data_IF_176532138740
#
_entry.id   IF_176532138740
#
_cell.length_a   1.000
_cell.length_b   1.000
_cell.length_c   1.000
_cell.angle_alpha   90.00
_cell.angle_beta   90.00
_cell.angle_gamma   90.00
#
_symmetry.space_group_name_H-M   'P 1'
#
loop_
_entity.id
_entity.type
_entity.pdbx_description
1 polymer ?
#
# COMPACT_ATOMS: atom_id res chain seq x y z
N UNK A 1 -5.66 -0.66 8.90
CA UNK A 1 -4.80 -1.48 8.25
C UNK A 1 -4.69 -0.76 7.00
N UNK A 2 -5.82 -0.83 6.05
CA UNK A 2 -5.92 -0.34 4.64
C UNK A 2 -5.41 1.04 4.76
N UNK A 3 -6.09 1.90 5.90
CA UNK A 3 -5.93 3.82 5.92
C UNK A 3 -4.19 3.89 6.04
N UNK A 4 -3.92 2.94 7.12
CA UNK A 4 -2.60 3.32 7.40
C UNK A 4 -1.46 2.47 6.30
N UNK A 5 -2.03 2.07 5.13
CA UNK A 5 -1.07 1.68 4.35
C UNK A 5 -1.12 2.90 2.93
N UNK A 6 -1.96 3.66 3.10
CA UNK A 6 -2.89 4.53 2.48
C UNK A 6 -2.08 5.99 2.44
N UNK A 7 -1.89 6.41 4.12
CA UNK A 7 -1.05 7.23 4.83
C UNK A 7 0.97 7.00 4.61
N UNK A 8 1.05 5.50 4.70
CA UNK A 8 2.25 5.27 4.22
C UNK A 8 2.74 5.43 2.79
N UNK A 9 2.11 5.11 2.16
CA UNK A 9 2.29 5.52 0.81
C UNK A 9 2.17 7.07 0.39
N UNK A 10 1.39 7.80 1.02
CA UNK A 10 1.67 9.10 0.85
C UNK A 10 2.86 9.97 0.84
N UNK A 11 3.56 9.82 1.99
CA UNK A 11 4.69 10.51 1.86
C UNK A 11 6.18 10.31 1.51
N UNK A 12 6.36 8.97 0.39
CA UNK A 12 7.36 9.02 -0.60
C UNK A 12 6.52 8.68 -1.74
N UNK A 13 5.25 9.10 -1.75
CA UNK A 13 5.21 9.37 -3.40
C UNK A 13 4.90 11.11 -3.22
N UNK A 14 4.50 11.59 -2.39
CA UNK A 14 4.50 13.19 -2.31
C UNK A 14 5.88 13.59 -2.71
N UNK A 15 6.91 13.23 -1.63
CA UNK A 15 8.08 13.43 -1.41
C UNK A 15 9.12 13.47 -3.05
N UNK A 16 8.45 12.53 -3.69
CA UNK A 16 9.08 12.31 -5.13
C UNK A 16 8.29 13.39 -5.80
N UNK A 17 7.40 13.41 -5.99
CA UNK A 17 6.56 14.47 -6.38
C UNK A 17 7.45 16.19 -6.74
N UNK A 18 7.82 16.36 -5.72
CA UNK A 18 8.06 17.48 -4.95
C UNK A 18 9.92 17.74 -5.45
N UNK A 19 10.61 16.53 -5.13
CA UNK A 19 11.70 16.37 -5.91
C UNK A 19 12.11 16.43 -6.93
N UNK A 20 11.27 15.72 -7.90
CA UNK A 20 11.07 16.01 -9.45
C UNK A 20 10.94 16.77 -10.18
N UNK A 21 10.14 17.95 -9.27
CA UNK A 21 9.77 18.89 -10.10
C UNK A 21 8.05 18.70 -10.44
N UNK A 22 7.46 17.24 -10.29
CA UNK A 22 7.07 17.07 -11.49
C UNK A 22 5.44 18.11 -11.49
N UNK A 23 5.37 18.73 -11.13
CA UNK A 23 4.13 19.77 -11.48
C UNK A 23 4.24 20.46 -12.64
N UNK A 24 5.86 20.76 -12.51
CA UNK A 24 6.05 21.43 -13.73
C UNK A 24 6.38 20.38 -15.39
N UNK A 25 7.08 18.98 -14.77
CA UNK A 25 8.05 18.31 -16.00
C UNK A 25 6.39 16.83 -16.29
N UNK A 26 5.24 17.00 -15.20
CA UNK A 26 4.58 15.85 -15.44
C UNK A 26 3.23 16.17 -15.00
N UNK A 27 2.67 17.40 -14.95
CA UNK A 27 1.19 17.53 -14.59
C UNK A 27 0.01 16.56 -14.60
N UNK A 28 0.43 15.38 -15.47
CA UNK A 28 -1.03 14.54 -15.77
C UNK A 28 -1.04 13.76 -14.55
N UNK A 29 0.30 13.12 -14.15
CA UNK A 29 0.81 12.04 -13.26
C UNK A 29 0.34 12.93 -11.72
N UNK A 30 0.94 14.32 -11.50
CA UNK A 30 0.61 14.67 -10.18
C UNK A 30 -1.16 14.49 -10.13
N UNK A 31 -1.99 15.25 -11.08
CA UNK A 31 -3.22 14.98 -11.01
C UNK A 31 -4.09 13.68 -10.87
N UNK A 32 -3.43 12.70 -11.57
CA UNK A 32 -3.79 11.33 -11.60
C UNK A 32 -3.56 10.67 -10.18
N UNK A 33 -2.09 10.82 -9.50
CA UNK A 33 -2.32 10.94 -8.16
C UNK A 33 -3.28 11.00 -7.39
N UNK A 34 -2.87 12.32 -7.04
CA UNK A 34 -4.49 13.14 -5.89
C UNK A 34 -5.81 12.25 -6.45
N UNK A 35 -6.23 12.74 -7.95
CA UNK A 35 -7.13 12.36 -8.23
C UNK A 35 -7.47 10.66 -7.79
N UNK A 36 -6.74 9.47 -7.88
CA UNK A 36 -6.39 8.18 -7.61
C UNK A 36 -6.43 8.21 -6.00
N UNK A 37 -5.94 8.78 -5.22
CA UNK A 37 -6.27 9.25 -3.92
C UNK A 37 -7.73 9.23 -3.24
N UNK A 38 -7.93 10.09 -3.97
CA UNK A 38 -9.72 10.48 -3.48
C UNK A 38 -10.79 9.79 -3.96
N UNK A 39 -10.35 8.82 -5.09
CA UNK A 39 -11.02 8.13 -5.54
C UNK A 39 -11.18 6.80 -4.65
N UNK A 40 -9.68 6.39 -3.89
CA UNK A 40 -9.53 5.37 -3.40
C UNK A 40 -10.04 5.07 -1.95
N UNK A 41 -10.01 6.64 -1.32
CA UNK A 41 -10.63 7.12 -0.34
C UNK A 41 -12.23 7.21 -0.27
N UNK A 42 -13.04 7.17 -1.22
CA UNK A 42 -13.76 7.25 -1.55
C UNK A 42 -14.47 6.51 -1.65
N UNK A 43 -14.14 4.75 -2.28
CA UNK A 43 -14.24 3.63 -2.39
C UNK A 43 -14.60 2.95 -1.20
N UNK A 44 -13.43 3.27 -0.38
CA UNK A 44 -13.13 3.08 0.91
C UNK A 44 -14.01 2.78 2.13
N UNK A 45 -14.55 4.53 1.65
CA UNK A 45 -15.40 5.23 2.83
C UNK A 45 -17.06 4.49 2.58
N UNK A 46 -17.47 4.29 1.06
CA UNK A 46 -18.32 4.01 0.52
C UNK A 46 -18.26 2.30 0.92
N UNK A 47 -17.33 1.20 0.91
CA UNK A 47 -17.13 0.22 1.47
C UNK A 47 -17.77 0.03 2.96
N UNK A 48 -17.51 0.75 3.60
CA UNK A 48 -17.57 0.99 5.09
C UNK A 48 -19.30 1.20 5.03
N UNK A 49 -19.75 2.15 4.16
CA UNK A 49 -21.39 2.38 4.71
C UNK A 49 -22.30 1.53 3.71
N UNK A 50 -21.75 0.76 2.82
CA UNK A 50 -22.41 -0.15 1.82
C UNK A 50 -22.93 -1.24 2.63
N UNK A 51 -24.28 -1.79 2.99
CA UNK A 51 -24.95 -2.52 3.06
C UNK A 51 -25.17 -3.69 2.22
N UNK A 52 -25.26 -3.27 0.83
CA UNK A 52 -25.92 -4.09 -0.29
C UNK A 52 -24.55 -4.97 -0.44
N UNK A 53 -25.32 -6.43 -1.31
CA UNK A 53 -23.90 -7.31 -1.27
C UNK A 53 -22.64 -6.89 -2.69
N UNK A 54 -23.09 -6.51 -3.82
CA UNK A 54 -23.01 -6.38 -4.92
C UNK A 54 -22.01 -4.93 -4.87
N UNK A 55 -22.75 -3.71 -3.65
CA UNK A 55 -22.27 -2.55 -3.61
C UNK A 55 -20.40 -2.80 -3.26
N UNK A 56 -20.65 -3.56 -2.23
CA UNK A 56 -19.51 -4.25 -0.86
C UNK A 56 -18.41 -4.69 -1.79
N UNK A 57 -19.00 -5.43 -2.82
CA UNK A 57 -17.85 -6.35 -3.91
C UNK A 57 -17.48 -5.31 -4.93
N UNK A 58 -18.09 -4.46 -5.49
CA UNK A 58 -17.66 -3.86 -6.31
C UNK A 58 -16.49 -2.68 -5.45
N UNK A 59 -17.24 -1.82 -4.66
CA UNK A 59 -16.11 -0.73 -3.83
C UNK A 59 -15.05 -1.81 -3.15
N UNK A 60 -15.54 -2.99 -2.46
CA UNK A 60 -13.56 -3.74 -2.33
C UNK A 60 -12.44 -3.55 -3.89
N UNK A 61 -13.54 -4.10 -4.57
CA UNK A 61 -12.13 -4.06 -5.62
C UNK A 61 -11.99 -2.60 -6.25
N UNK A 62 -12.39 -1.73 -6.06
CA UNK A 62 -12.07 -0.55 -6.64
C UNK A 62 -10.94 0.27 -5.52
N UNK A 63 -11.36 0.19 -4.20
CA UNK A 63 -10.73 0.20 -3.11
C UNK A 63 -9.21 -0.62 -3.44
N UNK A 64 -9.09 -1.67 -3.54
CA UNK A 64 -8.06 -2.72 -4.37
C UNK A 64 -6.60 -1.62 -5.34
N UNK A 65 -7.64 -1.46 -5.91
CA UNK A 65 -7.26 -1.41 -7.51
C UNK A 65 -6.66 0.02 -6.78
N UNK A 66 -7.54 0.85 -6.51
CA UNK A 66 -6.53 2.45 -6.19
C UNK A 66 -5.54 1.86 -5.43
N UNK A 67 -5.41 1.17 -4.01
CA UNK A 67 -3.96 0.52 -3.94
C UNK A 67 -3.11 0.24 -4.21
N UNK A 68 -3.19 -0.37 -5.26
CA UNK A 68 -2.04 -0.72 -6.41
C UNK A 68 -1.61 0.10 -7.29
N UNK A 69 -2.37 0.88 -7.65
CA UNK A 69 -2.21 1.68 -8.88
C UNK A 69 -1.18 2.80 -8.09
N UNK A 70 -1.63 3.50 -6.33
CA UNK A 70 -1.01 4.00 -5.97
C UNK A 70 0.55 3.56 -5.75
N UNK A 71 0.33 2.39 -4.70
CA UNK A 71 1.80 1.79 -4.26
C UNK A 71 2.13 0.97 -5.82
N UNK A 72 2.32 1.78 -7.17
CA UNK A 72 3.03 1.21 -8.16
C UNK A 72 3.78 2.54 -8.84
N UNK A 73 3.01 3.95 -7.96
CA UNK A 73 3.63 5.10 -8.53
C UNK A 73 5.20 4.97 -7.96
N UNK A 74 6.43 6.15 -9.05
CA UNK A 74 7.56 6.53 -8.02
C UNK A 74 7.67 6.60 -7.21
N UNK A 75 8.77 6.74 -6.77
CA UNK A 75 9.11 6.91 -5.31
C UNK A 75 9.24 5.97 -4.08
N UNK A 76 8.05 4.50 -4.10
CA UNK A 76 7.22 3.64 -3.16
C UNK A 76 8.55 2.92 -3.58
N UNK A 77 8.94 2.58 -2.19
CA UNK A 77 10.16 1.75 -2.15
C UNK A 77 9.82 -0.18 -2.58
N UNK A 78 10.24 -0.66 -3.38
CA UNK A 78 9.69 -1.99 -3.63
C UNK A 78 10.87 -2.61 -4.09
N UNK A 79 11.06 -3.74 -3.42
CA UNK A 79 12.48 -4.41 -4.09
C UNK A 79 11.81 -5.70 -4.75
N UNK A 80 12.03 -5.47 -6.03
CA UNK A 80 11.15 -5.96 -6.86
C UNK A 80 12.16 -7.22 -7.29
N UNK A 81 13.63 -7.18 -7.47
CA UNK A 81 14.06 -8.76 -7.58
C UNK A 81 13.76 -9.57 -6.56
N UNK A 82 13.64 -9.38 -5.60
CA UNK A 82 13.08 -10.74 -4.24
C UNK A 82 12.21 -10.20 -3.45
N UNK A 83 11.00 -9.87 -4.95
CA UNK A 83 9.68 -9.44 -4.41
C UNK A 83 9.11 -10.53 -3.47
N UNK A 84 9.60 -11.73 -3.16
CA UNK A 84 8.70 -12.71 -1.81
C UNK A 84 9.35 -12.24 -0.79
N UNK A 85 10.27 -11.34 -0.39
CA UNK A 85 10.38 -10.65 0.98
C UNK A 85 10.50 -9.40 0.93
N UNK A 86 9.98 -8.97 -0.27
CA UNK A 86 9.71 -7.43 -0.13
C UNK A 86 8.75 -6.98 0.88
N UNK A 87 8.71 -6.26 1.78
CA UNK A 87 8.38 -5.67 2.81
C UNK A 87 6.96 -4.53 1.77
N UNK A 88 7.11 -4.20 1.03
CA UNK A 88 5.85 -3.65 0.24
C UNK A 88 4.87 -4.62 -0.36
N UNK A 89 5.41 -6.14 -1.01
CA UNK A 89 4.23 -6.70 -1.76
C UNK A 89 3.65 -7.26 -0.40
N UNK A 90 4.32 -8.21 0.51
CA UNK A 90 3.91 -8.13 1.51
C UNK A 90 2.73 -7.69 2.31
N UNK A 91 2.79 -6.60 2.48
CA UNK A 91 2.12 -4.98 2.68
C UNK A 91 1.13 -5.13 2.21
N UNK A 92 0.72 -4.98 0.61
CA UNK A 92 -0.28 -5.12 -0.46
C UNK A 92 -0.62 -6.25 -0.20
N UNK A 93 -0.64 -7.71 -0.07
CA UNK A 93 -1.04 -8.48 0.42
C UNK A 93 -2.06 -8.80 1.11
N UNK A 94 -1.63 -8.25 2.61
CA UNK A 94 -1.81 -8.03 3.59
C UNK A 94 -2.84 -7.35 3.82
N UNK A 95 -2.97 -5.82 3.03
CA UNK A 95 -3.65 -4.95 3.09
C UNK A 95 -5.33 -5.32 1.61
N UNK A 96 -4.79 -5.95 0.82
CA UNK A 96 -5.70 -6.82 0.20
C UNK A 96 -7.31 -7.72 0.53
N UNK A 97 -6.25 -8.70 1.94
CA UNK A 97 -7.18 -9.57 2.64
C UNK A 97 -7.84 -9.01 3.34
N UNK A 98 -7.47 -7.79 4.09
CA UNK A 98 -8.13 -6.43 4.82
C UNK A 98 -9.36 -5.57 4.40
N UNK A 99 -9.13 -5.30 2.79
CA UNK A 99 -10.13 -5.08 1.95
C UNK A 99 -11.36 -6.34 2.13
N UNK A 100 -11.02 -7.45 1.61
CA UNK A 100 -11.71 -9.05 1.54
C UNK A 100 -12.54 -9.28 3.01
N UNK A 101 -11.77 -9.25 3.78
CA UNK A 101 -12.23 -9.19 5.17
C UNK A 101 -12.83 -8.21 5.72
N UNK A 102 -13.16 -7.03 5.46
CA UNK A 102 -14.20 -6.02 5.42
C UNK A 102 -15.75 -6.19 4.59
N UNK A 103 -15.28 -6.82 3.27
CA UNK A 103 -15.89 -6.66 2.50
C UNK A 103 -17.35 -7.80 2.47
N UNK A 104 -16.50 -8.92 3.28
CA UNK A 104 -17.70 -10.22 3.48
C UNK A 104 -18.02 -10.56 5.20
N UNK A 105 -17.55 -9.07 5.70
CA UNK A 105 -18.38 -8.96 6.79
C UNK A 105 -19.71 -9.64 7.23
N UNK A 106 -20.40 -9.15 6.72
CA UNK A 106 -22.02 -9.80 6.74
C UNK A 106 -22.28 -11.03 6.75
N UNK A 107 -21.38 -11.72 5.76
CA UNK A 107 -21.49 -13.12 5.42
C UNK A 107 -20.52 -13.78 6.58
N UNK A 108 -19.69 -13.17 7.03
CA UNK A 108 -19.36 -14.11 8.05
C UNK A 108 -20.08 -14.32 9.62
N UNK A 109 -20.96 -13.17 9.89
CA UNK A 109 -21.65 -13.38 10.76
C UNK A 109 -23.00 -13.87 10.71
N UNK A 110 -23.46 -14.64 9.29
CA UNK A 110 -24.33 -15.29 8.89
C UNK A 110 -24.22 -16.77 8.75
N UNK A 111 -23.47 -16.71 8.01
CA UNK A 111 -22.71 -18.27 7.38
C UNK A 111 -21.32 -19.07 8.25
N UNK A 112 -21.38 -20.10 8.92
CA UNK A 112 -20.25 -20.77 9.24
C UNK A 112 -19.13 -21.06 8.35
N UNK A 113 -19.94 -21.64 6.82
CA UNK A 113 -18.27 -21.65 5.96
C UNK A 113 -17.80 -20.38 5.92
N UNK A 114 -18.56 -18.80 5.63
CA UNK A 114 -17.49 -17.88 5.61
C UNK A 114 -16.75 -17.31 7.12
N UNK A 115 -17.33 -18.14 8.00
CA UNK A 115 -16.60 -17.41 9.25
C UNK A 115 -15.30 -17.94 9.63
N UNK A 116 -15.35 -19.70 8.49
CA UNK A 116 -13.85 -20.72 9.15
C UNK A 116 -13.29 -20.02 7.79
N UNK A 117 -13.55 -19.57 6.49
CA UNK A 117 -13.18 -19.11 5.50
C UNK A 117 -12.17 -17.68 5.68
N UNK A 118 -12.95 -17.12 6.54
CA UNK A 118 -12.35 -15.63 7.64
C UNK A 118 -11.08 -16.06 8.29
N UNK A 119 -11.67 -16.76 9.26
CA UNK A 119 -10.60 -17.49 10.02
C UNK A 119 -9.32 -18.50 9.50
N UNK A 120 -9.38 -18.73 8.53
CA UNK A 120 -8.50 -19.55 7.88
C UNK A 120 -7.45 -18.23 6.93
N UNK A 121 -8.04 -17.54 6.29
CA UNK A 121 -7.28 -16.23 5.70
C UNK A 121 -7.05 -15.25 6.94
N UNK A 122 -7.14 -15.39 8.21
CA UNK A 122 -6.74 -14.22 9.14
C UNK A 122 -5.50 -15.04 9.67
N UNK A 123 -5.65 -16.48 9.61
CA UNK A 123 -4.29 -16.91 9.86
C UNK A 123 -2.61 -16.48 8.68
N UNK A 124 -3.81 -16.91 7.53
CA UNK A 124 -2.70 -16.09 6.62
C UNK A 124 -2.16 -14.58 6.68
N UNK A 125 -3.09 -13.78 7.13
CA UNK A 125 -2.67 -12.45 7.12
C UNK A 125 -2.07 -12.52 8.55
N UNK A 126 -2.05 -12.97 9.79
CA UNK A 126 -0.78 -13.26 10.79
C UNK A 126 0.57 -13.24 10.26
N UNK A 127 0.78 -14.57 9.16
CA UNK A 127 2.06 -14.43 8.95
C UNK A 127 2.32 -13.32 7.79
N UNK A 128 1.75 -13.02 7.19
CA UNK A 128 1.84 -11.37 6.56
C UNK A 128 2.36 -10.34 6.97
N UNK A 129 2.00 -10.35 8.84
CA UNK A 129 2.04 -9.35 9.48
C UNK A 129 3.13 -9.41 10.59
N UNK A 130 3.16 -10.99 10.48
CA UNK A 130 4.94 -10.94 11.35
C UNK A 130 6.43 -10.80 10.25
N UNK A 131 6.06 -11.70 8.78
CA UNK A 131 7.04 -11.39 7.92
C UNK A 131 7.05 -9.73 7.78
N UNK A 132 6.18 -8.83 7.55
CA UNK A 132 6.34 -7.60 8.11
C UNK A 132 7.19 -6.47 9.00
N UNK A 133 7.18 -6.99 9.75
CA UNK A 133 7.74 -7.07 11.43
C UNK A 133 9.03 -6.71 11.16
N UNK A 134 9.57 -7.94 10.13
CA UNK A 134 10.72 -8.12 10.05
C UNK A 134 11.15 -7.93 8.79
N UNK A 135 10.94 -7.72 7.60
CA UNK A 135 11.51 -6.87 6.34
C UNK A 135 11.10 -5.71 6.77
N UNK A 136 10.36 -5.09 7.44
CA UNK A 136 9.98 -4.09 7.28
C UNK A 136 11.32 -2.63 8.23
N UNK A 137 11.95 -3.47 9.40
CA UNK A 137 13.38 -3.35 9.74
C UNK A 137 14.05 -3.30 9.09
N UNK A 138 14.55 -4.07 8.50
CA UNK A 138 15.43 -4.08 7.08
C UNK A 138 15.02 -3.29 5.92
N UNK A 139 14.05 -2.63 5.87
CA UNK A 139 13.96 -1.93 4.76
C UNK A 139 13.96 -0.44 5.15
N UNK A 140 13.84 -0.36 6.22
CA UNK A 140 14.31 1.30 7.05
C UNK A 140 16.07 1.36 7.23
N UNK A 141 16.44 0.15 7.03
CA UNK A 141 18.26 0.24 7.22
C UNK A 141 18.69 0.45 5.49
N UNK A 142 17.77 -0.18 4.83
CA UNK A 142 18.48 0.34 3.53
C UNK A 142 17.96 1.68 2.93
N UNK A 143 16.86 1.64 3.48
CA UNK A 143 16.19 3.78 3.04
C UNK A 143 17.33 4.61 3.80
N UNK A 144 17.70 5.54 3.45
CA UNK A 144 18.44 6.47 4.16
C UNK A 144 17.17 7.74 4.76
N UNK A 145 17.55 7.55 5.81
CA UNK A 145 16.97 8.49 7.01
C UNK A 145 16.96 9.74 6.57
N UNK A 146 16.13 11.19 6.86
CA UNK A 146 16.04 12.20 6.68
C UNK A 146 17.26 12.65 6.88
N UNK A 147 18.18 12.49 7.72
CA UNK A 147 19.91 12.86 8.30
C UNK A 147 20.47 12.66 7.58
N UNK A 148 20.35 11.20 6.91
CA UNK A 148 21.44 10.25 6.01
C UNK A 148 21.33 11.33 4.57
N UNK A 149 20.11 11.65 3.97
CA UNK A 149 19.82 11.57 2.59
C UNK A 149 20.73 13.00 2.39
N UNK A 150 20.95 13.82 2.95
CA UNK A 150 21.61 15.08 2.30
C UNK A 150 22.68 14.44 2.04
N UNK A 151 23.92 14.13 2.76
CA UNK A 151 24.94 13.30 2.06
C UNK A 151 25.38 11.93 1.34
N UNK A 152 24.00 10.99 1.47
CA UNK A 152 24.29 9.62 0.87
C UNK A 152 23.77 9.95 -0.60
N UNK A 153 22.81 11.19 -0.79
CA UNK A 153 22.56 11.37 -2.24
C UNK A 153 23.50 12.54 -2.89
N UNK A 154 24.54 13.14 -2.27
CA UNK A 154 25.62 13.37 -2.85
C UNK A 154 26.82 12.34 -3.41
N UNK A 155 26.62 11.24 -2.83
CA UNK A 155 27.74 10.17 -3.45
C UNK A 155 27.42 9.57 -4.64
N UNK A 156 28.29 9.21 -5.31
CA UNK A 156 28.25 8.58 -7.04
C UNK A 156 28.85 6.80 -6.39
N UNK A 157 27.57 6.48 -6.41
CA UNK A 157 27.57 4.93 -5.87
C UNK A 157 28.34 3.85 -6.96
N UNK A 158 28.14 4.56 -8.53
CA UNK A 158 28.85 3.77 -9.17
C UNK A 158 30.54 3.97 -9.11
N UNK A 159 30.95 5.09 -9.22
CA UNK A 159 32.32 5.12 -9.43
C UNK A 159 32.99 5.20 -7.02
N UNK A 160 32.00 5.18 -6.61
CA UNK A 160 32.46 4.76 -5.13
C UNK A 160 33.27 5.78 -4.32
N UNK A 161 32.77 7.13 -4.80
CA UNK A 161 33.01 8.61 -3.97
C UNK A 161 32.07 9.19 -3.73
N UNK A 162 32.23 9.93 -2.16
CA UNK A 162 31.88 10.68 -1.66
C UNK A 162 32.41 11.75 -0.97
#
# INVERSE_FOLDING_TARGET
VVGLVLLGLAHPIFKTILRENAWAEDPFRVVFVVAMYVLTLAALVLLYRSSARHWRAIFAILTGMGLWLLGMQPGVFRRGYEWQVSHFYLGMAAAMLMIFALATLPEIYKSKRWRLTHAALNTVAVLLFISQGITGVRDLLEIPLHWQEPFIYQCDFQNKSC
#
